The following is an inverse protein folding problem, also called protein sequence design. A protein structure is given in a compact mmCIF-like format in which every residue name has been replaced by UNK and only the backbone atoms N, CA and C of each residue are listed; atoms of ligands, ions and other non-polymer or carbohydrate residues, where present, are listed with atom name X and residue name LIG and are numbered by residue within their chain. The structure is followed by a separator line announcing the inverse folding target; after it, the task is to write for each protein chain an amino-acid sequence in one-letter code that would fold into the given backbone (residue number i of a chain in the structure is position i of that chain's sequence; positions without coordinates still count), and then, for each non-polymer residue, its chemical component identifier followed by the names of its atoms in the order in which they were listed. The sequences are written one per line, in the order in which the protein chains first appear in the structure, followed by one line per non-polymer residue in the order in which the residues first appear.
data_IF_524857303004
#
_entry.id   IF_524857303004
#
_cell.length_a   1.000
_cell.length_b   1.000
_cell.length_c   1.000
_cell.angle_alpha   90.00
_cell.angle_beta   90.00
_cell.angle_gamma   90.00
#
_symmetry.space_group_name_H-M   'P 1'
#
loop_
_entity.id
_entity.type
_entity.pdbx_description
1 polymer ?
#
# COMPACT_ATOMS: atom_id res chain seq x y z
N UNK A 1 7.18 -25.66 13.23
CA UNK A 1 7.07 -24.87 14.03
C UNK A 1 5.98 -25.22 15.06
N UNK A 2 6.45 -25.08 16.11
CA UNK A 2 5.76 -25.79 17.44
C UNK A 2 4.50 -24.22 17.54
N UNK A 3 3.22 -24.47 18.01
CA UNK A 3 2.39 -23.53 18.38
C UNK A 3 3.09 -22.63 19.41
N UNK A 4 3.88 -22.69 20.46
CA UNK A 4 4.43 -21.76 20.89
C UNK A 4 5.11 -20.55 19.98
N UNK A 5 5.53 -20.83 18.79
CA UNK A 5 6.34 -20.12 18.21
C UNK A 5 5.42 -19.18 17.35
N UNK A 6 4.28 -19.33 17.44
CA UNK A 6 3.33 -18.41 16.37
C UNK A 6 2.74 -17.42 17.66
N UNK A 7 2.96 -17.75 19.14
CA UNK A 7 2.55 -16.68 20.43
C UNK A 7 2.46 -15.14 19.95
N UNK A 8 1.16 -14.67 20.27
CA UNK A 8 0.85 -12.97 19.65
C UNK A 8 0.40 -12.92 18.33
N UNK A 9 0.71 -13.99 17.35
CA UNK A 9 0.22 -13.65 16.18
C UNK A 9 -1.74 -14.00 16.02
N UNK A 10 -2.02 -12.90 15.16
CA UNK A 10 -3.54 -13.06 14.61
C UNK A 10 -4.05 -14.72 14.35
N UNK A 11 -5.06 -14.57 14.89
CA UNK A 11 -5.40 -16.30 14.28
C UNK A 11 -6.08 -16.40 12.83
N UNK A 12 -6.56 -15.16 12.04
CA UNK A 12 -6.45 -14.95 10.69
C UNK A 12 -5.14 -15.45 9.89
N UNK A 13 -3.86 -14.84 10.50
CA UNK A 13 -2.79 -15.05 10.03
C UNK A 13 -2.43 -16.28 10.13
N UNK A 14 -2.12 -16.94 11.00
CA UNK A 14 -2.34 -18.38 11.34
C UNK A 14 -3.23 -19.27 10.92
N UNK A 15 -4.43 -18.67 10.63
CA UNK A 15 -4.98 -19.78 9.48
C UNK A 15 -4.41 -19.56 8.35
N UNK A 16 -4.20 -18.17 7.75
CA UNK A 16 -4.09 -18.42 6.10
C UNK A 16 -1.99 -18.41 6.17
N UNK A 17 -1.38 -18.53 7.29
CA UNK A 17 -0.38 -19.22 7.06
C UNK A 17 -0.62 -21.15 6.72
N UNK A 18 -1.65 -21.85 7.61
CA UNK A 18 -1.84 -23.03 7.48
C UNK A 18 -2.48 -23.30 5.98
N UNK A 19 -2.87 -22.80 5.51
CA UNK A 19 -3.85 -23.14 4.35
C UNK A 19 -2.57 -22.83 3.35
N UNK A 20 -1.74 -21.75 3.13
CA UNK A 20 -0.41 -21.44 2.29
C UNK A 20 0.69 -22.98 2.53
N UNK A 21 0.51 -23.62 4.10
CA UNK A 21 1.31 -25.02 4.12
C UNK A 21 0.93 -25.81 3.56
N UNK A 22 -0.68 -26.29 3.77
CA UNK A 22 -1.81 -26.55 2.74
C UNK A 22 -1.82 -27.39 1.63
N UNK A 23 -1.56 -26.17 0.55
CA UNK A 23 -1.80 -25.92 -0.63
C UNK A 23 -0.56 -25.96 -1.42
N UNK A 24 0.82 -26.18 -0.60
CA UNK A 24 2.20 -26.46 -0.71
C UNK A 24 2.71 -28.05 -0.66
N UNK A 25 1.56 -28.71 -0.16
CA UNK A 25 1.55 -30.02 0.42
C UNK A 25 2.47 -30.08 1.47
N UNK A 26 2.54 -29.23 2.25
CA UNK A 26 3.30 -29.11 3.84
C UNK A 26 2.72 -29.19 4.93
N UNK A 27 2.68 -30.49 6.11
CA UNK A 27 2.73 -30.10 7.37
C UNK A 27 2.66 -28.55 8.04
N UNK A 28 1.96 -28.08 9.11
CA UNK A 28 2.15 -27.03 9.73
C UNK A 28 1.97 -25.61 9.23
N UNK A 29 2.59 -24.79 9.19
CA UNK A 29 2.40 -23.09 9.09
C UNK A 29 3.74 -22.63 7.87
N UNK A 30 3.30 -22.25 6.58
CA UNK A 30 3.73 -21.65 5.94
C UNK A 30 3.84 -20.02 5.80
N UNK A 31 4.38 -19.14 6.66
CA UNK A 31 4.97 -18.08 6.22
C UNK A 31 5.59 -17.81 4.79
N UNK A 32 4.95 -16.55 4.21
CA UNK A 32 5.85 -15.95 3.34
C UNK A 32 5.94 -14.58 3.11
N UNK A 33 7.06 -14.11 2.36
CA UNK A 33 7.75 -12.84 2.83
C UNK A 33 6.65 -11.98 1.62
N UNK A 34 5.44 -11.93 1.34
CA UNK A 34 3.86 -11.41 1.01
C UNK A 34 3.81 -10.52 1.89
N UNK A 35 3.53 -9.38 1.97
CA UNK A 35 3.01 -8.12 2.95
C UNK A 35 2.00 -8.65 3.85
N UNK A 36 0.55 -9.74 3.21
CA UNK A 36 -0.38 -10.05 4.44
C UNK A 36 0.54 -11.18 4.78
N UNK A 37 1.59 -12.17 5.26
CA UNK A 37 2.12 -12.48 5.72
C UNK A 37 3.05 -12.22 6.50
N UNK A 38 4.18 -10.95 6.08
CA UNK A 38 5.16 -10.30 6.57
C UNK A 38 5.00 -9.62 7.80
N UNK A 39 4.37 -8.46 7.40
CA UNK A 39 3.97 -7.57 7.94
C UNK A 39 3.24 -7.77 9.60
N UNK A 40 1.89 -8.66 9.21
CA UNK A 40 1.77 -8.81 10.48
C UNK A 40 2.59 -9.83 11.73
N UNK A 41 3.65 -10.92 10.56
CA UNK A 41 4.90 -11.44 11.13
C UNK A 41 5.55 -10.66 11.79
N UNK A 42 5.85 -9.58 11.75
CA UNK A 42 6.39 -8.40 12.33
C UNK A 42 6.41 -7.93 13.52
N UNK A 43 5.23 -8.28 13.01
CA UNK A 43 4.08 -6.63 14.01
C UNK A 43 3.83 -7.64 15.46
N UNK A 44 3.51 -8.60 15.11
CA UNK A 44 2.93 -9.25 15.97
C UNK A 44 3.43 -10.54 16.85
N UNK A 45 4.30 -11.24 16.25
CA UNK A 45 4.86 -12.15 16.70
C UNK A 45 5.96 -12.23 18.03
N UNK A 46 5.59 -12.92 19.33
CA UNK A 46 6.21 -13.04 19.78
C UNK A 46 7.95 -13.47 20.23
N UNK A 47 7.98 -13.90 19.36
CA UNK A 47 9.39 -14.53 19.49
C UNK A 47 10.21 -13.74 18.20
N UNK A 48 11.50 -13.13 19.28
CA UNK A 48 12.35 -12.48 18.45
C UNK A 48 12.83 -12.73 17.23
N UNK A 49 13.78 -14.03 17.74
CA UNK A 49 14.30 -14.55 16.38
C UNK A 49 14.03 -15.13 15.32
N UNK A 50 12.69 -14.96 15.34
CA UNK A 50 11.57 -15.39 13.96
C UNK A 50 11.57 -14.61 13.14
N UNK A 51 11.34 -13.28 14.13
CA UNK A 51 11.17 -11.53 13.26
C UNK A 51 12.64 -11.52 13.00
N UNK A 52 13.34 -11.92 13.52
CA UNK A 52 14.85 -11.85 12.99
C UNK A 52 14.98 -12.17 11.58
N UNK A 53 14.90 -14.09 11.80
CA UNK A 53 15.05 -14.70 10.47
C UNK A 53 14.04 -14.12 9.34
N UNK A 54 12.76 -13.99 9.63
CA UNK A 54 11.85 -13.48 8.36
C UNK A 54 12.02 -11.76 7.66
N UNK A 55 12.79 -11.00 8.87
CA UNK A 55 13.10 -9.97 8.32
C UNK A 55 14.43 -10.17 7.66
N UNK A 56 15.43 -10.76 7.85
CA UNK A 56 16.52 -11.36 7.42
C UNK A 56 16.38 -11.26 5.87
N UNK A 57 15.51 -12.34 5.37
CA UNK A 57 14.92 -12.83 4.45
C UNK A 57 13.84 -11.85 3.44
N UNK A 58 13.65 -11.23 3.97
CA UNK A 58 13.05 -9.86 3.39
C UNK A 58 13.72 -9.32 2.85
N UNK A 59 14.50 -8.72 3.46
CA UNK A 59 15.66 -7.33 2.86
C UNK A 59 17.01 -7.82 2.43
N UNK A 60 17.43 -9.09 2.56
CA UNK A 60 18.17 -9.95 1.33
C UNK A 60 18.14 -10.33 0.36
N UNK A 61 16.78 -10.24 -0.15
CA UNK A 61 16.03 -10.85 -1.25
C UNK A 61 16.75 -10.22 -2.65
N UNK A 62 16.82 -11.13 -3.96
CA UNK A 62 17.88 -10.54 -4.81
C UNK A 62 18.86 -9.95 -4.26
N UNK A 63 20.12 -10.06 -3.79
CA UNK A 63 20.70 -9.97 -2.82
C UNK A 63 22.33 -10.56 -3.15
N UNK A 64 23.36 -10.66 -2.49
CA UNK A 64 24.74 -11.39 -2.17
C UNK A 64 24.93 -11.90 -0.49
N UNK A 65 23.77 -11.38 -0.01
CA UNK A 65 23.44 -11.97 1.42
C UNK A 65 22.78 -12.42 1.26
N UNK A 66 22.14 -13.20 3.09
CA UNK A 66 21.20 -13.87 3.65
C UNK A 66 20.75 -15.18 2.96
N UNK A 67 19.74 -15.73 3.76
CA UNK A 67 19.45 -17.15 3.33
C UNK A 67 20.00 -17.34 1.78
N UNK A 68 19.64 -16.60 1.05
CA UNK A 68 19.36 -17.01 -0.52
C UNK A 68 20.61 -16.27 -1.38
N UNK A 69 22.02 -15.89 -0.84
CA UNK A 69 23.21 -14.86 -1.16
C UNK A 69 23.20 -15.84 -2.45
N UNK A 70 23.74 -14.81 -3.39
CA UNK A 70 23.99 -14.90 -4.97
C UNK A 70 23.11 -16.06 -5.38
N UNK A 71 21.88 -16.75 -5.45
CA UNK A 71 20.61 -17.47 -6.15
C UNK A 71 19.96 -16.69 -7.30
N UNK A 72 19.71 -15.05 -6.64
CA UNK A 72 19.11 -14.35 -7.58
C UNK A 72 19.80 -12.93 -7.18
N UNK A 73 21.11 -12.60 -7.08
CA UNK A 73 21.64 -11.00 -6.77
C UNK A 73 21.81 -10.52 -8.54
N UNK A 74 21.07 -9.22 -8.02
CA UNK A 74 20.80 -8.26 -8.48
C UNK A 74 21.79 -7.44 -8.54
N UNK A 75 23.36 -7.34 -7.86
CA UNK A 75 23.78 -6.33 -7.85
C UNK A 75 24.52 -5.72 -9.53
N UNK A 76 24.87 -6.82 -10.18
CA UNK A 76 25.28 -6.60 -11.17
C UNK A 76 24.57 -5.48 -12.46
N UNK A 77 22.86 -5.95 -12.42
CA UNK A 77 21.82 -5.79 -12.65
C UNK A 77 21.98 -4.16 -12.65
N UNK A 78 22.18 -3.93 -10.81
CA UNK A 78 21.99 -2.51 -10.63
C UNK A 78 23.25 -1.80 -11.12
N UNK A 79 24.47 -1.89 -10.57
CA UNK A 79 25.35 -1.56 -11.60
C UNK A 79 25.25 -0.96 -12.82
N UNK A 80 24.58 -2.04 -13.65
CA UNK A 80 24.62 -1.45 -15.00
C UNK A 80 23.42 -0.70 -15.46
N UNK A 81 22.74 -0.89 -14.10
CA UNK A 81 21.61 0.13 -14.64
C UNK A 81 21.31 1.74 -13.96
N UNK A 82 22.37 1.52 -13.35
CA UNK A 82 23.47 3.30 -12.65
C UNK A 82 24.10 3.65 -14.08
N UNK A 83 24.89 2.95 -14.69
CA UNK A 83 25.76 3.25 -15.30
C UNK A 83 25.18 4.12 -17.14
N UNK A 84 23.95 2.68 -17.11
CA UNK A 84 23.13 3.46 -18.06
C UNK A 84 22.54 4.30 -18.24
N UNK A 85 21.83 4.81 -16.67
CA UNK A 85 21.04 5.69 -16.27
C UNK A 85 22.09 7.50 -16.47
N UNK A 86 23.30 6.94 -16.18
CA UNK A 86 24.21 8.29 -16.47
C UNK A 86 24.76 8.59 -17.82
N UNK A 87 25.22 7.28 -18.37
CA UNK A 87 25.24 7.53 -20.49
C UNK A 87 24.30 8.00 -20.86
N UNK A 88 22.65 8.04 -20.13
CA UNK A 88 21.37 8.63 -21.20
C UNK A 88 21.42 10.13 -20.81
N UNK A 89 21.67 10.53 -19.47
CA UNK A 89 21.81 11.83 -19.33
C UNK A 89 23.28 12.30 -19.66
N UNK A 90 24.30 12.00 -19.92
CA UNK A 90 25.37 12.75 -20.76
C UNK A 90 24.78 12.86 -22.12
N UNK A 91 23.88 11.86 -22.65
CA UNK A 91 23.77 12.12 -24.62
C UNK A 91 22.84 13.03 -24.52
N UNK A 92 21.90 13.31 -23.68
CA UNK A 92 20.88 14.68 -23.55
C UNK A 92 21.40 15.66 -22.99
N UNK A 93 23.35 15.97 -23.15
CA UNK A 93 23.69 17.00 -22.17
C UNK A 93 23.31 17.38 -20.46
N UNK A 94 23.00 16.66 -20.39
CA UNK A 94 22.46 16.63 -18.79
C UNK A 94 23.81 16.18 -18.17
N UNK A 95 23.75 16.59 -16.35
CA UNK A 95 24.66 16.36 -15.46
C UNK A 95 24.84 15.20 -14.86
N UNK A 96 23.29 14.85 -14.78
CA UNK A 96 22.87 13.43 -14.07
C UNK A 96 21.52 12.79 -14.15
N UNK A 97 21.42 11.66 -14.11
CA UNK A 97 20.24 10.91 -14.39
C UNK A 97 19.09 11.93 -13.36
N UNK A 98 19.03 12.17 -12.07
CA UNK A 98 18.28 13.19 -11.77
C UNK A 98 17.12 14.48 -12.53
N UNK A 99 18.46 15.16 -13.63
CA UNK A 99 18.05 16.22 -14.36
C UNK A 99 17.31 15.74 -15.47
N UNK A 100 17.69 14.74 -16.13
CA UNK A 100 17.06 13.79 -16.86
C UNK A 100 15.58 13.22 -16.17
N UNK A 101 15.10 13.17 -15.33
CA UNK A 101 14.06 12.78 -14.37
C UNK A 101 13.44 13.93 -14.26
N UNK A 102 13.72 14.85 -14.06
CA UNK A 102 12.90 16.00 -13.75
C UNK A 102 12.21 16.91 -14.75
N UNK A 103 12.86 16.29 -15.76
CA UNK A 103 12.56 17.38 -17.22
C UNK A 103 10.72 16.83 -17.49
N UNK A 104 9.89 16.08 -16.78
CA UNK A 104 8.29 15.49 -17.34
C UNK A 104 7.71 16.00 -15.67
N UNK A 105 8.53 16.81 -14.56
CA UNK A 105 7.93 17.04 -13.82
C UNK A 105 7.57 18.56 -13.39
N UNK A 106 7.29 18.60 -12.37
CA UNK A 106 6.57 20.35 -11.84
C UNK A 106 8.03 20.95 -11.43
N UNK A 107 8.72 19.65 -10.34
CA UNK A 107 10.02 20.20 -10.09
C UNK A 107 10.74 21.39 -10.62
N UNK A 108 11.42 22.61 -10.92
CA UNK A 108 12.17 23.16 -11.65
C UNK A 108 14.07 22.39 -11.89
N UNK A 109 14.02 22.12 -10.70
CA UNK A 109 15.73 21.83 -10.62
C UNK A 109 15.97 20.60 -9.16
N UNK A 110 16.72 20.09 -9.49
CA UNK A 110 17.12 18.98 -8.60
C UNK A 110 17.76 19.88 -6.93
N UNK A 111 18.17 20.54 -7.11
CA UNK A 111 18.56 21.50 -5.98
C UNK A 111 17.37 22.40 -5.53
N UNK A 112 16.44 22.35 -5.95
CA UNK A 112 14.84 22.92 -5.47
C UNK A 112 14.59 21.32 -4.53
N UNK A 113 14.54 20.23 -5.19
CA UNK A 113 13.98 19.10 -4.52
C UNK A 113 14.55 18.94 -3.36
N UNK A 114 15.99 18.79 -3.70
CA UNK A 114 16.94 18.60 -2.11
C UNK A 114 16.81 18.95 -1.27
N UNK A 115 16.45 20.54 -1.34
CA UNK A 115 16.59 21.33 -0.45
C UNK A 115 14.95 21.30 0.12
N UNK A 116 14.00 21.02 -0.30
CA UNK A 116 12.62 20.62 0.03
C UNK A 116 13.08 19.27 1.21
N UNK A 117 13.57 18.59 0.49
CA UNK A 117 14.04 17.13 1.94
C UNK A 117 14.71 17.45 3.07
N UNK A 118 15.51 18.00 2.38
CA UNK A 118 16.47 18.53 3.62
C UNK A 118 15.51 19.26 4.66
N UNK A 119 14.60 20.31 4.29
CA UNK A 119 14.15 20.91 5.22
C UNK A 119 13.37 20.00 6.10
N UNK A 120 12.42 19.54 5.45
CA UNK A 120 11.29 18.55 5.65
C UNK A 120 12.17 17.73 6.91
N UNK A 121 13.79 17.36 6.51
CA UNK A 121 13.73 16.26 7.51
C UNK A 121 15.02 16.93 8.90
N UNK A 122 14.96 18.31 8.45
CA UNK A 122 15.27 18.97 9.38
C UNK A 122 14.41 19.50 10.56
N UNK A 123 12.81 19.67 10.15
CA UNK A 123 12.07 19.69 10.57
C UNK A 123 10.87 18.55 11.41
N UNK A 124 11.70 17.24 10.52
CA UNK A 124 11.33 16.23 11.41
C UNK A 124 12.01 15.67 12.16
N UNK A 125 13.50 16.15 12.48
CA UNK A 125 14.27 15.34 13.47
C UNK A 125 14.21 15.45 14.69
N UNK A 126 14.07 16.34 16.09
CA UNK A 126 13.52 16.76 16.92
C UNK A 126 12.44 15.49 17.16
N UNK A 127 11.16 15.70 15.95
CA UNK A 127 9.95 15.19 17.19
C UNK A 127 10.58 13.28 16.83
N UNK A 128 10.94 12.94 15.44
CA UNK A 128 11.48 11.98 15.55
C UNK A 128 12.45 10.95 16.42
N UNK A 129 13.40 12.31 17.30
CA UNK A 129 14.58 11.74 18.34
C UNK A 129 13.43 11.25 19.37
N UNK A 130 11.98 11.89 19.51
CA UNK A 130 11.53 11.78 20.90
C UNK A 130 10.71 10.60 20.96
N UNK A 131 10.02 10.14 19.35
CA UNK A 131 9.49 8.82 19.21
C UNK A 131 10.52 7.96 19.49
N UNK A 132 11.48 8.10 18.64
CA UNK A 132 12.64 6.76 18.95
C UNK A 132 12.67 6.68 20.47
N UNK A 133 13.30 7.45 21.05
CA UNK A 133 13.73 7.79 22.33
C UNK A 133 12.44 6.63 23.24
N UNK A 134 11.05 7.43 23.00
CA UNK A 134 9.70 6.71 23.57
C UNK A 134 9.76 5.31 23.40
N UNK A 135 9.84 4.69 22.07
CA UNK A 135 10.12 3.54 21.77
C UNK A 135 11.58 2.51 22.63
N UNK A 136 12.98 3.02 22.15
CA UNK A 136 13.48 2.17 23.16
C UNK A 136 13.51 2.50 24.39
N UNK A 137 13.11 2.97 25.32
CA UNK A 137 12.50 3.69 26.77
C UNK A 137 11.62 2.67 27.27
N UNK A 138 10.29 2.59 26.32
CA UNK A 138 9.12 1.04 26.50
C UNK A 138 9.97 -0.20 26.19
N UNK A 139 10.50 -0.40 25.25
CA UNK A 139 11.38 -2.04 25.26
C UNK A 139 12.39 -2.47 26.26
N UNK A 140 12.73 -1.15 26.55
CA UNK A 140 13.99 -1.25 27.86
C UNK A 140 12.94 -1.26 28.94
N UNK A 141 11.80 -1.26 29.20
CA UNK A 141 10.93 -1.47 30.33
C UNK A 141 10.50 -2.14 30.71
N UNK A 142 9.35 -3.12 29.43
CA UNK A 142 8.67 -3.74 28.87
C UNK A 142 9.63 -5.31 29.13
N UNK A 143 10.67 -5.57 28.60
CA UNK A 143 11.51 -6.68 28.07
C UNK A 143 12.99 -6.80 28.59
N UNK A 144 13.50 -5.07 28.91
CA UNK A 144 14.90 -5.34 29.26
C UNK A 144 15.84 -5.32 28.22
N UNK A 145 14.97 -4.91 27.04
CA UNK A 145 15.76 -4.89 25.86
C UNK A 145 16.70 -3.10 25.45
N UNK A 146 17.64 -3.19 26.07
CA UNK A 146 18.60 -2.09 25.89
C UNK A 146 18.87 -1.47 24.46
N UNK A 147 18.93 -2.31 23.42
CA UNK A 147 19.36 -1.91 21.65
C UNK A 147 18.24 -2.51 20.81
N UNK A 148 17.20 -1.78 19.86
CA UNK A 148 16.63 -2.20 19.30
C UNK A 148 17.18 -2.65 18.06
N UNK A 149 16.68 -3.57 17.41
CA UNK A 149 17.36 -3.62 16.19
C UNK A 149 15.92 -3.88 15.05
N UNK A 150 16.60 -3.75 13.87
CA UNK A 150 15.48 -3.37 12.83
C UNK A 150 14.01 -4.19 12.91
N UNK A 151 14.24 -5.65 13.11
CA UNK A 151 13.27 -6.53 13.58
C UNK A 151 12.16 -6.36 14.40
N UNK A 152 12.62 -5.54 15.37
CA UNK A 152 12.18 -5.09 16.53
C UNK A 152 11.07 -3.79 16.76
N UNK A 153 11.37 -3.23 15.48
CA UNK A 153 10.43 -1.80 15.57
C UNK A 153 9.30 -1.96 14.88
N UNK A 154 8.41 -2.62 14.30
CA UNK A 154 7.06 -2.93 14.03
C UNK A 154 6.54 -3.52 15.29
N UNK A 155 7.02 -4.37 16.30
CA UNK A 155 6.46 -5.29 17.66
C UNK A 155 6.52 -4.15 18.43
N UNK A 156 7.41 -3.50 18.81
CA UNK A 156 7.76 -2.51 20.26
C UNK A 156 6.84 -1.28 19.57
N UNK A 157 6.72 -0.97 18.40
CA UNK A 157 5.60 0.31 18.16
C UNK A 157 4.13 -0.65 18.12
N UNK A 158 4.25 -1.34 17.83
CA UNK A 158 2.80 -1.85 17.62
C UNK A 158 1.99 -1.69 19.55
N UNK A 159 2.48 -2.67 20.33
CA UNK A 159 2.60 -2.25 21.61
C UNK A 159 2.97 -1.04 22.34
N UNK A 160 3.70 -0.27 22.22
CA UNK A 160 3.72 0.63 22.40
C UNK A 160 2.15 1.75 22.04
N UNK A 161 2.04 1.51 20.71
CA UNK A 161 0.28 2.06 20.31
C UNK A 161 -0.71 1.48 20.99
N UNK A 162 -0.73 0.19 21.53
CA UNK A 162 -1.59 -0.12 22.48
C UNK A 162 -1.73 0.52 23.70
N UNK A 163 -0.32 0.67 24.27
CA UNK A 163 -0.37 0.99 25.48
C UNK A 163 -0.89 2.47 25.26
N UNK A 164 -0.55 3.15 24.49
CA UNK A 164 -0.53 4.54 24.37
C UNK A 164 -2.03 5.07 24.29
N UNK A 165 -2.98 4.31 23.36
CA UNK A 165 -4.35 4.54 22.88
C UNK A 165 -5.12 3.74 23.18
N UNK A 166 -5.03 2.47 23.79
CA UNK A 166 -5.81 1.37 24.03
C UNK A 166 -6.67 0.95 23.18
N UNK A 167 -5.61 1.08 21.84
CA UNK A 167 -6.26 0.05 20.56
C UNK A 167 -5.11 -0.62 19.87
N UNK A 168 -5.76 -1.54 18.96
CA UNK A 168 -5.13 -2.15 18.10
C UNK A 168 -5.97 -2.19 16.59
N UNK A 169 -4.89 -2.32 15.30
CA UNK A 169 -5.49 -2.24 14.30
C UNK A 169 -6.42 -3.44 14.17
N UNK A 170 -5.81 -4.62 14.53
CA UNK A 170 -6.67 -5.54 14.90
C UNK A 170 -8.44 -5.63 15.40
N UNK A 171 -8.20 -5.05 16.61
CA UNK A 171 -9.62 -4.81 16.61
C UNK A 171 -10.62 -3.75 15.73
N UNK A 172 -10.36 -3.08 14.41
CA UNK A 172 -11.00 -2.50 13.37
C UNK A 172 -11.58 -3.64 12.43
N UNK A 173 -10.52 -4.44 12.39
CA UNK A 173 -10.98 -5.34 11.39
C UNK A 173 -12.08 -5.74 11.11
N UNK A 174 -12.65 -6.28 11.81
CA UNK A 174 -13.88 -6.95 11.74
C UNK A 174 -14.96 -6.34 11.42
N UNK A 175 -14.74 -4.70 11.24
CA UNK A 175 -15.61 -3.86 10.77
C UNK A 175 -15.71 -3.72 9.07
N UNK A 176 -14.26 -4.12 8.42
CA UNK A 176 -13.82 -3.36 7.23
C UNK A 176 -13.96 -4.98 6.84
N UNK A 177 -14.88 -5.72 6.35
CA UNK A 177 -15.36 -6.87 5.00
C UNK A 177 -14.82 -6.02 3.90
N UNK A 178 -13.96 -6.96 3.12
CA UNK A 178 -14.03 -6.01 1.98
C UNK A 178 -15.25 -6.00 0.69
N UNK A 179 -16.15 -6.96 0.89
CA UNK A 179 -17.49 -6.27 0.12
C UNK A 179 -18.23 -5.16 0.36
N UNK A 180 -18.12 -5.02 1.74
CA UNK A 180 -18.78 -4.13 2.64
C UNK A 180 -17.70 -2.69 1.95
N UNK A 181 -16.36 -2.31 2.20
CA UNK A 181 -15.78 -1.56 1.93
C UNK A 181 -15.98 -1.09 0.66
N UNK A 182 -15.78 -2.17 -0.22
CA UNK A 182 -15.96 -1.98 -1.65
C UNK A 182 -17.14 -0.99 -1.90
N UNK A 183 -18.36 -1.40 -1.70
CA UNK A 183 -20.00 -0.73 -1.79
C UNK A 183 -19.80 0.35 -0.77
N UNK A 184 -18.63 0.93 0.16
CA UNK A 184 -18.83 1.96 0.60
C UNK A 184 -18.23 2.71 -0.26
N UNK A 185 -16.85 2.68 -0.75
CA UNK A 185 -16.10 3.44 -1.78
C UNK A 185 -16.78 3.56 -3.09
N UNK A 186 -17.92 3.05 -3.47
CA UNK A 186 -18.50 3.18 -4.66
C UNK A 186 -19.89 4.11 -4.17
N UNK A 187 -20.37 4.00 -2.75
CA UNK A 187 -21.38 5.23 -2.56
C UNK A 187 -20.43 6.54 -2.22
N UNK A 188 -19.27 6.74 -1.95
CA UNK A 188 -18.51 7.98 -1.43
C UNK A 188 -18.32 8.05 -2.86
N UNK A 189 -18.14 7.39 -4.25
CA UNK A 189 -17.79 7.92 -5.48
C UNK A 189 -19.05 8.29 -6.15
N UNK A 190 -20.09 7.64 -5.63
CA UNK A 190 -21.65 8.35 -6.34
C UNK A 190 -22.12 9.73 -5.59
N UNK A 191 -21.43 9.43 -4.11
CA UNK A 191 -22.30 11.02 -3.36
C UNK A 191 -21.15 12.41 -3.99
N UNK A 192 -19.67 11.95 -4.17
CA UNK A 192 -19.30 13.28 -4.48
C UNK A 192 -19.33 13.33 -6.24
N UNK A 193 -19.27 12.59 -7.11
CA UNK A 193 -19.29 12.91 -8.31
C UNK A 193 -20.49 12.73 -9.21
N UNK A 194 -21.61 11.59 -8.43
CA UNK A 194 -22.66 11.09 -9.08
C UNK A 194 -22.09 10.06 -9.93
N UNK A 195 -21.56 9.49 -9.94
CA UNK A 195 -20.76 8.20 -10.80
C UNK A 195 -21.90 6.69 -9.98
N UNK A 196 -21.85 6.22 -11.14
CA UNK A 196 -22.50 4.62 -10.90
C UNK A 196 -21.52 3.41 -10.89
N UNK A 197 -21.07 3.04 -10.25
CA UNK A 197 -20.45 1.64 -10.46
C UNK A 197 -21.43 0.74 -10.46
N UNK A 198 -20.92 0.19 -11.60
CA UNK A 198 -21.74 -1.02 -11.80
C UNK A 198 -20.85 -2.75 -12.64
N UNK A 199 -21.60 -3.62 -11.56
CA UNK A 199 -20.91 -4.88 -12.24
C UNK A 199 -21.28 -5.46 -13.54
N UNK A 200 -19.92 -5.27 -14.12
CA UNK A 200 -20.12 -5.67 -15.81
C UNK A 200 -19.84 -7.24 -16.39
N UNK A 201 -20.44 -7.66 -17.17
CA UNK A 201 -19.95 -8.59 -18.24
C UNK A 201 -18.47 -8.95 -18.25
N UNK A 202 -18.35 -9.88 -17.26
CA UNK A 202 -16.57 -9.95 -17.31
C UNK A 202 -15.72 -10.75 -18.54
N UNK A 203 -14.77 -10.03 -19.04
CA UNK A 203 -14.17 -10.89 -20.11
C UNK A 203 -13.38 -11.76 -19.53
N UNK A 204 -12.53 -12.32 -20.79
CA UNK A 204 -11.39 -13.30 -20.59
C UNK A 204 -10.30 -12.57 -19.84
N UNK A 205 -10.50 -12.85 -18.30
CA UNK A 205 -9.64 -12.50 -17.62
C UNK A 205 -8.17 -13.14 -16.97
N UNK A 206 -6.56 -13.14 -16.58
CA UNK A 206 -5.85 -13.97 -16.17
C UNK A 206 -5.84 -14.68 -14.80
N UNK A 207 -6.87 -14.00 -13.75
CA UNK A 207 -7.54 -15.27 -12.15
C UNK A 207 -8.83 -15.16 -12.36
N UNK A 208 -9.39 -15.99 -11.75
CA UNK A 208 -10.86 -16.41 -11.10
C UNK A 208 -11.52 -15.40 -10.35
N UNK A 209 -10.94 -14.42 -9.71
CA UNK A 209 -11.06 -13.85 -8.49
C UNK A 209 -10.88 -12.19 -8.71
N UNK A 210 -10.82 -11.92 -10.07
CA UNK A 210 -10.31 -10.64 -11.13
C UNK A 210 -11.86 -10.39 -10.74
N UNK A 211 -12.13 -9.12 -11.16
CA UNK A 211 -13.82 -8.70 -11.08
C UNK A 211 -13.75 -7.89 -11.87
N UNK A 212 -15.03 -7.25 -12.51
CA UNK A 212 -14.74 -6.28 -13.52
C UNK A 212 -16.28 -5.53 -13.16
N UNK A 213 -16.28 -3.84 -13.47
CA UNK A 213 -16.87 -3.11 -13.48
C UNK A 213 -16.86 -1.89 -14.62
N UNK A 214 -18.29 -1.16 -14.58
CA UNK A 214 -18.39 0.13 -15.43
C UNK A 214 -18.85 1.22 -14.58
N UNK A 215 -18.14 2.37 -15.30
CA UNK A 215 -18.82 2.89 -14.50
C UNK A 215 -19.42 3.96 -15.37
N UNK A 216 -20.28 4.82 -14.83
CA UNK A 216 -21.42 5.27 -15.62
C UNK A 216 -21.62 6.71 -14.40
N UNK A 217 -22.29 7.88 -15.52
CA UNK A 217 -22.38 9.20 -15.21
C UNK A 217 -23.70 9.37 -14.97
N UNK A 218 -23.87 10.57 -14.15
CA UNK A 218 -25.62 11.37 -13.72
C UNK A 218 -26.36 10.91 -15.30
N UNK A 219 -25.86 10.81 -16.34
CA UNK A 219 -26.92 11.16 -17.86
C UNK A 219 -26.92 9.23 -18.07
N UNK A 220 -26.42 8.89 -17.12
CA UNK A 220 -26.84 7.31 -17.52
C UNK A 220 -25.08 6.66 -18.67
N UNK A 221 -23.83 7.86 -19.39
CA UNK A 221 -23.23 7.73 -20.17
C UNK A 221 -22.19 7.10 -19.44
N UNK A 222 -21.39 6.13 -20.31
CA UNK A 222 -20.49 5.26 -19.96
C UNK A 222 -19.45 6.40 -19.97
N UNK A 223 -18.46 6.20 -18.55
CA UNK A 223 -17.23 6.68 -18.62
C UNK A 223 -15.90 6.03 -18.63
N UNK A 224 -16.15 4.74 -18.30
CA UNK A 224 -15.09 3.77 -18.32
C UNK A 224 -15.41 2.53 -18.06
N UNK A 225 -14.04 1.49 -18.32
CA UNK A 225 -14.28 0.33 -17.36
C UNK A 225 -13.23 0.26 -16.51
N UNK A 226 -13.08 -0.70 -15.88
CA UNK A 226 -11.98 -1.43 -14.83
C UNK A 226 -12.00 -3.04 -14.28
N UNK A 227 -10.60 -3.11 -14.11
CA UNK A 227 -10.70 -4.77 -13.40
C UNK A 227 -9.98 -4.06 -12.02
N UNK A 228 -10.84 -5.12 -11.05
CA UNK A 228 -10.07 -5.34 -10.02
C UNK A 228 -9.04 -6.36 -9.50
N UNK A 229 -8.06 -6.73 -9.49
CA UNK A 229 -7.08 -7.58 -9.13
C UNK A 229 -6.68 -7.33 -7.10
N UNK A 230 -7.70 -7.93 -6.24
CA UNK A 230 -7.40 -7.25 -5.26
C UNK A 230 -6.70 -8.34 -3.99
N UNK A 231 -6.66 -9.64 -4.50
CA UNK A 231 -5.63 -10.58 -3.50
C UNK A 231 -4.25 -10.99 -4.10
N UNK A 232 -3.25 -11.37 -2.89
CA UNK A 232 -2.29 -11.77 -2.90
C UNK A 232 -2.06 -13.17 -3.77
N UNK A 233 -1.05 -13.74 -4.40
CA UNK A 233 -0.89 -14.66 -4.51
C UNK A 233 0.33 -14.88 -5.15
N UNK A 234 0.61 -16.75 -4.91
CA UNK A 234 1.64 -16.60 -5.80
C UNK A 234 2.25 -16.48 -7.31
N UNK A 235 3.52 -15.65 -7.67
CA UNK A 235 3.81 -14.96 -8.82
C UNK A 235 3.04 -13.57 -8.61
N UNK A 236 2.59 -13.22 -8.41
CA UNK A 236 1.68 -12.21 -8.55
C UNK A 236 2.94 -10.65 -7.72
N UNK A 237 2.79 -9.86 -8.49
CA UNK A 237 3.88 -8.72 -7.72
C UNK A 237 3.12 -7.95 -6.59
N UNK A 238 4.19 -7.74 -5.84
CA UNK A 238 3.72 -7.01 -4.27
C UNK A 238 3.53 -5.81 -4.36
N UNK A 239 2.89 -5.26 -3.84
CA UNK A 239 2.56 -3.72 -3.72
C UNK A 239 0.45 -3.54 -4.09
N UNK A 240 0.53 -2.02 -4.31
CA UNK A 240 -0.85 -2.01 -4.84
C UNK A 240 -0.35 -0.82 -5.71
N UNK A 241 -1.36 -0.60 -7.09
CA UNK A 241 -0.95 -0.09 -8.33
C UNK A 241 -1.99 0.17 -9.13
N UNK A 242 -2.35 1.35 -9.71
CA UNK A 242 -3.19 1.17 -10.90
C UNK A 242 -2.37 1.29 -12.26
N UNK A 243 -3.07 0.61 -12.96
CA UNK A 243 -2.48 0.32 -14.45
C UNK A 243 -3.38 0.94 -15.61
N UNK A 244 -2.95 2.29 -16.64
CA UNK A 244 -3.87 2.47 -17.98
C UNK A 244 -3.66 0.87 -18.30
N UNK A 245 -4.99 0.47 -18.48
CA UNK A 245 -5.40 -0.80 -20.26
C UNK A 245 -5.68 -0.30 -21.28
N UNK A 246 -6.23 0.94 -21.61
CA UNK A 246 -6.93 1.93 -22.91
C UNK A 246 -6.95 3.32 -22.03
N UNK A 247 -6.27 4.21 -22.82
CA UNK A 247 -6.66 5.80 -22.94
C UNK A 247 -7.73 6.17 -23.38
N UNK A 248 -8.57 7.28 -23.16
CA UNK A 248 -9.79 7.78 -23.92
C UNK A 248 -8.82 8.28 -25.19
N UNK A 249 -9.94 8.04 -26.22
CA UNK A 249 -9.29 8.32 -27.39
C UNK A 249 -10.62 8.69 -28.50
N UNK A 250 -10.49 9.83 -29.40
CA UNK A 250 -11.54 9.60 -30.68
C UNK A 250 -10.96 9.86 -31.66
N UNK A 251 -11.75 8.69 -32.45
CA UNK A 251 -10.82 8.57 -33.84
C UNK A 251 -12.29 9.48 -34.36
N UNK A 252 -12.24 9.42 -36.24
CA UNK A 252 -13.42 10.41 -36.96
C UNK A 252 -14.85 9.73 -36.19
N UNK A 253 -14.97 8.72 -36.05
CA UNK A 253 -16.37 7.65 -36.10
C UNK A 253 -16.64 6.61 -34.51
N UNK A 254 -15.60 6.97 -34.17
CA UNK A 254 -15.50 5.97 -32.42
C UNK A 254 -14.71 6.50 -31.41
N UNK A 255 -15.27 6.79 -30.41
CA UNK A 255 -15.27 7.00 -29.00
C UNK A 255 -14.63 5.28 -28.20
N UNK A 256 -13.52 5.27 -28.03
CA UNK A 256 -12.78 4.23 -27.40
C UNK A 256 -12.62 5.36 -25.75
N UNK A 257 -13.77 4.41 -24.76
CA UNK A 257 -13.49 4.73 -23.76
C UNK A 257 -12.22 3.98 -23.03
N UNK A 258 -11.63 4.59 -21.91
CA UNK A 258 -10.45 4.39 -21.04
C UNK A 258 -10.72 3.29 -20.02
N UNK A 259 -10.31 2.38 -19.68
CA UNK A 259 -10.26 0.88 -19.18
C UNK A 259 -8.82 1.36 -18.23
N UNK A 260 -9.14 0.82 -16.39
CA UNK A 260 -7.89 0.19 -15.54
C UNK A 260 -7.86 -0.84 -15.30
N UNK A 261 -6.43 -1.35 -14.72
CA UNK A 261 -6.80 -1.98 -14.04
C UNK A 261 -6.16 -1.38 -12.70
N UNK A 262 -6.76 -1.95 -11.45
CA UNK A 262 -6.69 -1.59 -10.28
C UNK A 262 -5.76 -2.82 -9.40
N UNK A 263 -4.94 -3.15 -8.34
CA UNK A 263 -4.43 -4.10 -8.45
C UNK A 263 -3.94 -3.65 -6.94
N UNK A 264 -4.86 -4.68 -5.96
CA UNK A 264 -3.81 -4.73 -4.70
C UNK A 264 -2.88 -6.41 -4.34
N UNK A 265 -2.74 -6.42 -2.46
CA UNK A 265 -2.46 -7.74 -2.48
C UNK A 265 -2.82 -7.55 -0.81
N UNK A 266 -4.29 -7.93 -1.01
CA UNK A 266 -4.74 -8.01 0.20
C UNK A 266 -5.09 -9.87 0.62
N UNK A 267 -5.09 -10.15 1.57
CA UNK A 267 -5.31 -11.61 2.64
C UNK A 267 -6.61 -11.72 1.71
N UNK A 268 -6.74 -13.19 1.17
CA UNK A 268 -7.43 -14.11 0.39
C UNK A 268 -8.60 -14.10 1.66
N UNK A 269 -9.91 -14.38 1.17
CA UNK A 269 -10.62 -14.85 2.17
C UNK A 269 -10.16 -16.81 2.38
N UNK A 270 -10.68 -16.79 3.69
CA UNK A 270 -10.14 -18.30 4.26
C UNK A 270 -11.37 -19.04 5.08
N UNK A 271 -11.75 -20.24 4.05
CA UNK A 271 -12.49 -21.12 4.43
C UNK A 271 -14.14 -20.18 3.80
N UNK A 272 -14.62 -20.27 5.00
CA UNK A 272 -16.02 -19.86 4.88
C UNK A 272 -15.98 -17.80 5.57
N UNK A 273 -14.44 -17.86 5.83
CA UNK A 273 -14.23 -16.04 5.96
C UNK A 273 -14.11 -15.15 5.74
N UNK A 274 -14.99 -14.24 5.31
CA UNK A 274 -14.62 -13.17 4.18
C UNK A 274 -12.97 -12.18 4.21
N UNK A 275 -12.88 -11.81 3.39
CA UNK A 275 -11.64 -11.77 3.42
C UNK A 275 -11.75 -9.94 4.49
N UNK A 276 -11.15 -9.69 5.30
CA UNK A 276 -10.96 -8.60 6.08
C UNK A 276 -9.83 -7.80 6.04
N UNK A 277 -10.20 -6.57 5.92
CA UNK A 277 -8.91 -5.47 5.19
C UNK A 277 -8.66 -4.94 7.14
N UNK A 278 -7.95 -4.57 6.85
CA UNK A 278 -6.94 -3.34 7.64
C UNK A 278 -7.70 -2.03 7.21
N UNK A 279 -7.42 -1.21 8.21
CA UNK A 279 -7.56 0.46 7.97
C UNK A 279 -6.53 0.54 6.87
N UNK A 280 -5.42 0.67 7.01
CA UNK A 280 -4.38 0.97 5.79
C UNK A 280 -4.56 0.03 4.36
N UNK A 281 -5.56 -1.10 4.66
CA UNK A 281 -5.38 -1.58 3.33
C UNK A 281 -6.84 -0.74 2.74
N UNK A 282 -7.76 -0.24 3.57
CA UNK A 282 -8.88 0.57 2.68
C UNK A 282 -8.59 1.46 2.90
N UNK A 283 -7.37 2.31 3.40
CA UNK A 283 -6.67 3.80 2.44
C UNK A 283 -6.39 3.07 1.13
N UNK A 284 -5.35 2.13 1.17
CA UNK A 284 -4.72 1.52 -0.32
C UNK A 284 -6.20 1.43 -1.16
N UNK A 285 -6.94 0.65 -0.78
CA UNK A 285 -7.85 0.82 -1.60
C UNK A 285 -8.42 1.76 -2.20
N UNK A 286 -8.74 2.96 -1.46
CA UNK A 286 -9.38 4.22 -1.90
C UNK A 286 -8.36 5.24 -2.74
N UNK A 287 -7.05 4.98 -2.59
CA UNK A 287 -6.16 5.46 -3.00
C UNK A 287 -5.91 5.22 -4.49
N UNK A 288 -5.84 4.08 -4.50
CA UNK A 288 -6.00 3.12 -6.11
C UNK A 288 -7.23 3.66 -7.36
N UNK A 289 -8.19 3.44 -5.95
CA UNK A 289 -9.29 3.64 -6.97
C UNK A 289 -9.14 5.51 -7.26
N UNK A 290 -8.72 6.40 -6.75
CA UNK A 290 -8.52 7.68 -6.89
C UNK A 290 -7.30 7.81 -8.33
N UNK A 291 -6.55 6.94 -8.33
CA UNK A 291 -5.88 6.94 -9.93
C UNK A 291 -6.48 6.50 -10.83
N UNK A 292 -7.71 5.42 -10.43
CA UNK A 292 -8.31 4.86 -11.60
C UNK A 292 -9.53 5.91 -12.15
N UNK A 293 -10.37 6.36 -11.14
CA UNK A 293 -11.10 7.55 -11.34
C UNK A 293 -10.61 8.50 -11.88
N UNK A 294 -9.09 8.87 -12.11
CA UNK A 294 -8.29 10.28 -12.62
C UNK A 294 -8.13 9.70 -13.95
N UNK A 295 -7.57 8.50 -14.29
CA UNK A 295 -7.84 7.81 -15.80
C UNK A 295 -9.10 7.90 -16.18
N UNK A 296 -10.41 7.72 -15.91
CA UNK A 296 -11.33 7.09 -16.06
C UNK A 296 -12.08 7.86 -16.57
N UNK A 297 -12.30 8.89 -15.79
CA UNK A 297 -13.05 10.38 -15.97
C UNK A 297 -12.35 11.65 -16.96
N UNK A 298 -11.02 11.43 -17.54
CA UNK A 298 -10.73 12.10 -18.30
C UNK A 298 -11.74 12.69 -19.54
N UNK A 299 -12.15 13.37 -19.93
CA UNK A 299 -12.59 14.00 -21.17
C UNK A 299 -11.45 14.72 -22.41
N UNK A 300 -10.73 14.05 -21.87
CA UNK A 300 -9.11 14.29 -23.28
C UNK A 300 -9.32 13.66 -24.18
N UNK A 301 -9.68 13.72 -25.29
CA UNK A 301 -9.95 12.64 -26.70
C UNK A 301 -8.07 12.18 -27.18
N UNK A 302 -7.60 13.04 -26.73
CA UNK A 302 -5.72 12.31 -27.22
C UNK A 302 -5.27 11.62 -26.11
N UNK A 303 -4.90 10.34 -26.66
CA UNK A 303 -4.76 9.22 -25.96
C UNK A 303 -3.40 9.63 -25.28
N UNK A 304 -2.26 10.08 -25.50
CA UNK A 304 -0.94 10.22 -25.14
C UNK A 304 -1.04 11.70 -23.95
N UNK A 305 -2.04 12.36 -23.56
CA UNK A 305 -2.70 13.09 -22.34
C UNK A 305 -3.62 13.00 -21.87
N UNK A 306 -4.44 11.78 -22.07
CA UNK A 306 -5.75 11.39 -21.53
C UNK A 306 -5.61 10.45 -20.42
N UNK A 307 -6.31 11.34 -19.34
CA UNK A 307 -6.16 10.64 -18.29
C UNK A 307 -5.17 10.14 -17.39
N UNK A 308 -4.29 9.34 -17.17
CA UNK A 308 -3.03 9.28 -16.16
C UNK A 308 -2.04 9.58 -17.23
N UNK A 309 -2.12 9.62 -18.25
CA UNK A 309 -1.06 9.98 -19.54
C UNK A 309 -0.45 11.09 -19.39
N UNK A 310 0.51 11.60 -19.70
CA UNK A 310 1.19 12.44 -19.76
C UNK A 310 1.37 13.69 -18.31
N UNK A 311 0.51 13.26 -17.10
CA UNK A 311 0.88 13.55 -15.78
C UNK A 311 1.81 13.49 -15.34
N UNK A 312 2.95 14.86 -14.87
CA UNK A 312 4.07 15.31 -14.05
C UNK A 312 3.89 13.83 -12.97
N UNK A 313 4.74 13.39 -12.92
CA UNK A 313 4.77 12.17 -11.85
C UNK A 313 4.67 12.69 -10.28
N UNK A 314 5.12 14.15 -10.09
CA UNK A 314 4.99 14.81 -8.89
C UNK A 314 3.94 15.34 -8.57
N UNK A 315 2.99 15.10 -9.80
CA UNK A 315 1.77 15.55 -8.96
C UNK A 315 0.63 14.62 -9.39
N UNK A 316 0.81 13.57 -9.49
CA UNK A 316 0.07 12.38 -10.20
C UNK A 316 -0.91 11.51 -8.55
N UNK A 317 -0.21 11.88 -7.72
CA UNK A 317 -0.68 11.30 -6.12
C UNK A 317 -2.01 12.21 -5.79
N UNK A 318 -2.10 13.43 -6.33
CA UNK A 318 -2.98 14.54 -5.99
C UNK A 318 -4.70 13.74 -6.41
N UNK A 319 -4.92 12.71 -7.39
CA UNK A 319 -5.97 12.19 -6.87
C UNK A 319 -6.64 11.09 -5.90
N UNK A 320 -5.08 10.46 -5.69
CA UNK A 320 -5.20 9.26 -4.47
C UNK A 320 -5.61 9.67 -3.34
N UNK A 321 -4.20 10.88 -3.36
CA UNK A 321 -4.28 11.07 -1.51
C UNK A 321 -6.05 11.80 -1.42
N UNK A 322 -6.58 12.89 -2.14
CA UNK A 322 -7.73 13.06 -2.19
C UNK A 322 -8.70 12.30 -1.51
N UNK A 323 -8.48 10.88 -2.38
CA UNK A 323 -9.64 9.79 -1.82
C UNK A 323 -9.18 9.24 -0.63
N UNK A 324 -8.59 9.16 0.35
CA UNK A 324 -8.22 8.14 1.25
C UNK A 324 -8.55 9.33 2.26
N UNK A 325 -8.63 11.18 2.25
CA UNK A 325 -9.46 11.49 3.51
C UNK A 325 -10.84 10.92 3.67
N UNK A 326 -11.67 10.18 2.57
CA UNK A 326 -12.93 9.53 3.51
C UNK A 326 -12.84 8.32 4.51
N UNK A 327 -12.11 8.02 4.08
CA UNK A 327 -11.02 6.77 5.02
C UNK A 327 -11.42 7.19 6.70
N UNK A 328 -11.57 8.37 7.03
CA UNK A 328 -11.21 9.28 8.46
C UNK A 328 -12.19 10.15 8.53
N UNK A 329 -13.46 9.95 8.01
CA UNK A 329 -14.54 10.96 7.76
C UNK A 329 -15.67 9.87 8.53
N UNK A 330 -15.98 10.88 9.96
CA UNK A 330 -17.38 9.35 9.92
C UNK A 330 -18.41 9.18 9.07
N UNK A 331 -18.70 10.52 8.46
CA UNK A 331 -19.82 10.06 7.44
C UNK A 331 -19.53 9.55 6.23
N UNK A 332 -18.30 9.04 6.10
CA UNK A 332 -17.74 8.25 4.98
C UNK A 332 -18.14 6.38 6.00
N UNK A 333 -17.43 6.73 7.21
CA UNK A 333 -17.17 5.17 7.98
C UNK A 333 -18.66 4.72 8.11
N UNK A 334 -19.80 5.51 8.38
CA UNK A 334 -20.62 4.80 8.22
C UNK A 334 -21.49 3.83 7.70
N UNK A 335 -20.74 3.96 6.37
CA UNK A 335 -20.93 3.30 5.06
C UNK A 335 -20.05 2.22 4.54
N UNK A 336 -18.85 2.91 4.85
CA UNK A 336 -17.69 2.33 4.54
C UNK A 336 -17.24 0.97 5.38
N UNK A 337 -17.72 1.44 6.78
CA UNK A 337 -17.95 0.02 7.63
C UNK A 337 -19.01 -1.02 7.88
N UNK A 338 -19.06 -2.11 8.62
CA UNK A 338 -19.79 -3.13 9.16
C UNK A 338 -19.51 -4.04 9.58
N UNK A 339 -19.59 -4.86 10.50
CA UNK A 339 -18.93 -5.60 11.88
C UNK A 339 -19.36 -6.99 10.59
N UNK A 340 -18.71 -7.75 10.83
CA UNK A 340 -18.72 -8.59 9.49
C UNK A 340 -19.88 -9.67 10.28
N UNK A 341 -19.98 -9.74 11.53
CA UNK A 341 -21.44 -10.34 11.90
C UNK A 341 -22.82 -10.04 12.34
N UNK A 342 -22.54 -8.76 13.12
CA UNK A 342 -23.61 -7.80 13.25
C UNK A 342 -24.08 -6.73 12.08
N UNK A 343 -23.08 -6.40 11.43
CA UNK A 343 -23.37 -5.13 10.24
C UNK A 343 -23.05 -3.83 10.99
N UNK A 344 -23.27 -3.82 12.33
CA UNK A 344 -22.70 -1.91 12.63
C UNK A 344 -21.71 -1.40 12.50
N UNK A 345 -21.80 -0.37 11.61
CA UNK A 345 -20.82 0.64 11.73
C UNK A 345 -19.96 0.62 12.94
N UNK A 346 -18.84 1.32 12.46
CA UNK A 346 -17.51 1.40 13.56
C UNK A 346 -18.12 1.96 14.41
N UNK A 347 -17.97 1.57 15.86
CA UNK A 347 -18.09 2.28 16.69
C UNK A 347 -17.02 3.66 16.73
N UNK A 348 -17.96 5.03 17.67
CA UNK A 348 -17.27 6.52 18.12
C UNK A 348 -15.95 6.16 18.59
N UNK A 349 -16.23 5.42 19.43
CA UNK A 349 -15.05 5.08 20.55
C UNK A 349 -13.96 4.73 19.97
N UNK A 350 -14.38 3.50 19.05
CA UNK A 350 -12.99 3.25 18.17
C UNK A 350 -12.62 4.23 16.90
N UNK A 351 -13.64 4.77 16.99
CA UNK A 351 -13.17 5.90 15.55
C UNK A 351 -12.50 6.75 16.53
N UNK A 352 -12.30 6.99 17.74
CA UNK A 352 -11.86 8.45 18.49
C UNK A 352 -10.28 7.88 18.15
N UNK A 353 -9.90 6.68 19.04
CA UNK A 353 -8.81 6.13 19.29
C UNK A 353 -8.33 5.50 17.84
N UNK A 354 -9.01 5.89 17.26
CA UNK A 354 -8.30 5.57 15.11
C UNK A 354 -7.23 6.63 14.87
N UNK A 355 -8.42 8.32 15.12
CA UNK A 355 -8.01 9.00 14.84
C UNK A 355 -6.89 9.97 16.21
N UNK A 356 -6.95 9.39 17.27
CA UNK A 356 -5.80 9.80 18.24
C UNK A 356 -4.76 9.26 17.88
N UNK A 357 -4.52 7.65 17.53
CA UNK A 357 -3.53 7.23 16.61
C UNK A 357 -3.09 7.49 15.35
N UNK A 358 -3.69 8.06 14.65
CA UNK A 358 -3.59 8.90 13.24
C UNK A 358 -1.61 9.39 13.12
N UNK A 359 -1.21 9.97 13.93
CA UNK A 359 -0.07 10.24 13.37
C UNK A 359 1.25 9.68 14.37
N UNK A 360 0.84 8.54 15.45
CA UNK A 360 1.51 7.57 16.08
C UNK A 360 3.19 7.18 15.05
N UNK A 361 4.12 8.21 15.58
CA UNK A 361 5.65 7.86 15.14
C UNK A 361 5.44 8.32 13.70
N UNK A 362 4.85 9.29 13.14
CA UNK A 362 4.60 9.95 11.94
C UNK A 362 6.22 10.56 11.40
N UNK A 363 6.74 11.16 12.11
CA UNK A 363 8.05 11.66 12.41
C UNK A 363 9.23 11.13 11.83
N UNK A 364 9.27 9.98 12.69
CA UNK A 364 10.02 8.29 11.89
C UNK A 364 10.04 8.27 10.64
N UNK A 365 8.33 8.11 10.44
CA UNK A 365 7.89 7.52 9.07
C UNK A 365 8.28 8.35 8.06
N UNK A 366 8.44 9.71 8.48
CA UNK A 366 8.89 11.02 7.28
C UNK A 366 9.95 10.69 6.79
N UNK A 367 11.10 10.83 8.12
CA UNK A 367 12.54 10.74 7.94
C UNK A 367 13.19 9.36 6.96
N UNK A 368 12.13 8.10 7.19
CA UNK A 368 12.31 6.82 6.68
C UNK A 368 12.34 7.22 4.57
N UNK A 369 10.86 8.04 4.37
CA UNK A 369 10.76 8.32 3.44
C UNK A 369 11.80 9.35 2.65
N UNK A 370 11.97 10.19 3.37
CA UNK A 370 13.08 11.34 2.88
C UNK A 370 14.30 10.70 2.57
N UNK A 371 14.98 9.68 3.42
CA UNK A 371 16.18 8.64 3.15
C UNK A 371 15.71 7.96 2.12
N UNK A 372 14.91 7.73 1.62
CA UNK A 372 14.81 6.55 0.54
C UNK A 372 14.78 7.97 -1.05
N UNK A 373 14.33 8.93 -0.44
CA UNK A 373 14.01 9.79 -1.57
C UNK A 373 15.36 10.44 -1.90
N UNK A 374 15.86 11.03 -0.96
CA UNK A 374 17.26 11.75 -1.02
C UNK A 374 18.37 10.45 -1.63
N UNK A 375 18.39 8.90 -0.82
CA UNK A 375 19.33 8.15 -1.72
C UNK A 375 18.93 8.18 -3.37
N UNK A 376 17.80 7.66 -3.66
CA UNK A 376 17.64 8.04 -4.89
C UNK A 376 17.58 8.95 -5.89
N UNK A 377 17.67 10.34 -5.37
CA UNK A 377 17.93 11.47 -6.29
C UNK A 377 19.54 11.95 -5.90
N UNK A 378 20.25 11.32 -5.75
CA UNK A 378 21.63 11.42 -5.58
C UNK A 378 22.84 10.09 -6.08
N UNK A 379 21.71 9.16 -6.48
CA UNK A 379 22.22 8.04 -7.58
C UNK A 379 22.53 8.34 -8.64
#
# INVERSE_FOLDING_TARGET
TEARELAGLPQQVIDAARQNAGDAGLEGWRFTLQAPSYIPFLTYCEHREHRRSMYEAYVTRASDRGPNADRWDNTESMRQTLRLRREKALLLDMQHYAEYSLQTKMADSVDEVEGFLLELAERCRVPAEQEWKALQDFARERDGLEILQAWDLAFYAEKLKQQTFSFTDEELRPYFPLDTVLQGLFTVVERLFGLRVIAAERPEVWNDDVQFFEIRDREDQRRGWFYLDLYAREHKRGGAWMADCYNRRRSTDKLQHPVAFMTCNFTQPVGDQPSLLRHEEVITLFHEFGHGLHHMLTQVDVSSVAGISGVPWDAVELPSQFLENWCWQREALDFISGHVESGQALPDDLLEKMLAAKNFQAAMQMLRQIEFSLFDLRL
#
